data_IF_475831526083
#
_entry.id   IF_475831526083
#
_cell.length_a   1.000
_cell.length_b   1.000
_cell.length_c   1.000
_cell.angle_alpha   90.00
_cell.angle_beta   90.00
_cell.angle_gamma   90.00
#
_symmetry.space_group_name_H-M   'P 1'
#
loop_
_entity.id
_entity.type
_entity.pdbx_description
1 polymer ?
#
# COMPACT_ATOMS: atom_id res chain seq x y z
N UNK A 1 48.76 -10.66 15.64
CA UNK A 1 47.97 -9.91 16.92
C UNK A 1 47.35 -8.58 15.81
N UNK A 2 46.33 -8.57 15.69
CA UNK A 2 45.75 -7.50 14.75
C UNK A 2 45.09 -6.50 16.06
N UNK A 3 45.31 -5.51 15.81
CA UNK A 3 44.67 -4.80 17.18
C UNK A 3 43.41 -3.91 16.11
N UNK A 4 42.28 -3.90 16.82
CA UNK A 4 41.03 -3.47 16.39
C UNK A 4 40.95 -1.87 16.07
N UNK A 5 40.94 -1.60 15.09
CA UNK A 5 40.55 -0.09 14.30
C UNK A 5 39.07 -0.10 15.01
N UNK A 6 38.78 0.69 15.79
CA UNK A 6 37.64 1.54 16.61
C UNK A 6 37.03 2.40 15.36
N UNK A 7 36.25 2.27 14.64
CA UNK A 7 35.74 3.83 13.90
C UNK A 7 35.64 5.00 14.74
N UNK A 8 36.36 6.31 14.59
CA UNK A 8 36.38 7.81 14.98
C UNK A 8 34.86 8.02 15.55
N UNK A 9 34.69 8.32 17.02
CA UNK A 9 33.70 8.54 17.31
C UNK A 9 32.89 10.04 17.29
N UNK A 10 34.07 11.05 16.88
CA UNK A 10 33.79 12.60 16.53
C UNK A 10 33.16 12.79 14.71
N UNK A 11 32.80 11.85 14.25
CA UNK A 11 31.91 12.03 12.67
C UNK A 11 30.14 11.31 13.46
N UNK A 12 30.28 10.84 14.25
CA UNK A 12 28.51 11.03 14.70
C UNK A 12 28.80 11.95 14.72
N UNK A 13 28.70 12.49 15.38
CA UNK A 13 28.72 14.07 16.04
C UNK A 13 27.84 15.30 14.97
N UNK A 14 28.67 14.83 14.30
CA UNK A 14 28.77 15.78 12.76
C UNK A 14 27.78 15.47 11.48
N UNK A 15 27.34 13.93 11.80
CA UNK A 15 25.76 13.97 11.21
C UNK A 15 24.42 14.37 11.65
N UNK A 16 24.60 14.67 13.33
CA UNK A 16 23.33 15.21 14.28
C UNK A 16 23.40 16.44 13.56
N UNK A 17 24.59 17.48 13.29
CA UNK A 17 24.07 19.19 12.52
C UNK A 17 23.44 18.75 11.39
N UNK A 18 23.81 18.17 10.18
CA UNK A 18 23.67 18.31 9.06
C UNK A 18 22.40 17.83 8.59
N UNK A 19 21.65 16.50 9.61
CA UNK A 19 20.02 15.96 9.63
C UNK A 19 19.53 17.53 10.19
N UNK A 20 20.11 18.11 11.03
CA UNK A 20 19.18 19.23 11.40
C UNK A 20 18.50 20.50 10.56
N UNK A 21 19.00 20.38 9.66
CA UNK A 21 18.87 21.82 8.02
C UNK A 21 17.66 20.77 7.11
N UNK A 22 17.94 19.31 7.38
CA UNK A 22 16.80 18.46 6.32
C UNK A 22 15.32 18.12 6.61
N UNK A 23 14.82 18.82 8.16
CA UNK A 23 13.59 18.05 8.76
C UNK A 23 13.06 19.47 8.98
N UNK A 24 12.42 19.97 8.03
CA UNK A 24 11.61 21.38 7.96
C UNK A 24 10.73 21.15 6.80
N UNK A 25 9.85 20.00 6.57
CA UNK A 25 9.14 20.51 5.34
C UNK A 25 7.94 21.11 5.41
N UNK A 26 7.96 22.70 4.90
CA UNK A 26 7.23 23.75 5.51
C UNK A 26 6.03 23.56 4.17
N UNK A 27 4.72 22.75 4.30
CA UNK A 27 3.83 22.93 4.13
C UNK A 27 3.13 24.05 3.07
N UNK A 28 3.12 24.72 5.04
CA UNK A 28 2.29 26.67 4.24
C UNK A 28 2.99 27.12 3.35
N UNK A 29 3.95 26.90 3.43
CA UNK A 29 5.07 28.42 3.00
C UNK A 29 4.84 27.60 1.32
N UNK A 30 5.00 26.50 0.84
CA UNK A 30 4.34 25.95 -0.18
C UNK A 30 3.04 25.92 -1.17
N UNK A 31 2.45 26.02 -0.35
CA UNK A 31 0.78 26.40 -0.34
C UNK A 31 0.99 28.04 -0.74
N UNK A 32 1.44 28.45 0.22
CA UNK A 32 1.17 30.05 0.05
C UNK A 32 1.90 30.57 -1.41
N UNK A 33 3.03 30.22 -1.63
CA UNK A 33 3.91 30.77 -3.42
C UNK A 33 3.45 30.21 -4.62
N UNK A 34 2.04 29.47 -4.22
CA UNK A 34 1.18 29.17 -5.96
C UNK A 34 1.00 30.37 -6.80
N UNK A 35 1.39 30.99 -7.29
CA UNK A 35 0.36 31.76 -8.01
C UNK A 35 -0.93 31.40 -8.29
N UNK A 36 -1.62 32.38 -8.74
CA UNK A 36 -3.02 31.13 -8.72
C UNK A 36 -3.46 31.09 -10.43
N UNK A 37 -2.28 29.97 -10.84
CA UNK A 37 -2.72 29.18 -11.90
C UNK A 37 -4.41 28.70 -11.93
N UNK A 38 -4.97 29.29 -12.44
CA UNK A 38 -6.47 28.51 -13.11
C UNK A 38 -6.34 27.89 -14.01
N UNK A 39 -6.81 26.41 -13.10
CA UNK A 39 -6.51 25.29 -14.33
C UNK A 39 -7.39 25.67 -15.11
N UNK A 40 -7.63 26.11 -16.21
CA UNK A 40 -8.90 26.37 -17.07
C UNK A 40 -9.35 24.64 -17.47
N UNK A 41 -9.98 24.10 -16.93
CA UNK A 41 -10.50 23.38 -17.32
C UNK A 41 -10.97 22.68 -18.79
N UNK A 42 -10.60 22.64 -19.81
CA UNK A 42 -11.21 22.98 -21.14
C UNK A 42 -12.70 22.19 -21.17
N UNK A 43 -13.68 22.45 -21.98
CA UNK A 43 -15.17 21.96 -21.53
C UNK A 43 -15.17 20.81 -22.23
N UNK A 44 -14.38 19.99 -22.78
CA UNK A 44 -13.84 19.23 -23.43
C UNK A 44 -14.20 18.13 -22.61
N UNK A 45 -13.44 17.80 -21.39
CA UNK A 45 -13.72 17.62 -20.10
C UNK A 45 -14.62 16.60 -19.83
N UNK A 46 -15.80 17.37 -19.61
CA UNK A 46 -17.03 17.31 -19.42
C UNK A 46 -17.72 16.85 -20.14
N UNK A 47 -17.46 16.73 -22.12
CA UNK A 47 -18.32 15.41 -22.35
C UNK A 47 -17.04 14.10 -22.46
N UNK A 48 -16.15 14.01 -21.68
CA UNK A 48 -15.69 12.93 -21.37
C UNK A 48 -15.98 12.57 -20.06
N UNK A 49 -17.41 13.27 -19.40
CA UNK A 49 -17.88 12.57 -17.86
C UNK A 49 -19.39 11.68 -18.57
N UNK A 50 -19.34 11.46 -19.93
CA UNK A 50 -20.25 10.81 -20.24
C UNK A 50 -19.27 9.15 -21.02
N UNK A 51 -18.58 8.60 -19.70
CA UNK A 51 -17.75 7.82 -20.87
C UNK A 51 -18.61 6.08 -20.22
N UNK A 52 -18.40 5.28 -21.23
CA UNK A 52 -18.88 4.37 -21.52
C UNK A 52 -18.89 3.55 -20.17
N UNK A 53 -19.54 2.73 -19.60
CA UNK A 53 -19.62 1.60 -18.52
C UNK A 53 -18.77 0.94 -18.65
N UNK A 54 -18.12 0.90 -19.16
CA UNK A 54 -16.98 -0.47 -19.80
C UNK A 54 -15.01 -0.45 -19.14
N UNK A 55 -14.71 1.23 -18.90
CA UNK A 55 -13.92 1.71 -18.27
C UNK A 55 -13.68 1.31 -16.71
N UNK A 56 -14.75 1.27 -16.07
CA UNK A 56 -14.35 1.02 -14.53
C UNK A 56 -13.83 0.22 -13.70
N UNK A 57 -13.09 -0.55 -14.43
CA UNK A 57 -12.62 -1.72 -13.43
C UNK A 57 -11.08 -1.33 -12.75
N UNK A 58 -10.33 -0.79 -13.19
CA UNK A 58 -9.03 -0.56 -13.06
C UNK A 58 -9.61 0.42 -12.02
N UNK A 59 -10.49 1.43 -12.44
CA UNK A 59 -10.35 2.58 -11.16
C UNK A 59 -11.10 1.90 -9.88
N UNK A 60 -11.78 0.85 -10.09
CA UNK A 60 -12.05 0.43 -8.87
C UNK A 60 -11.15 -0.15 -8.00
N UNK A 61 -10.32 -0.92 -8.77
CA UNK A 61 -9.02 -1.08 -7.91
C UNK A 61 -7.63 -0.07 -7.44
N UNK A 62 -7.94 0.99 -8.18
CA UNK A 62 -7.23 2.28 -7.76
C UNK A 62 -7.78 2.82 -6.05
N UNK A 63 -9.18 3.19 -6.58
CA UNK A 63 -9.94 3.33 -5.05
C UNK A 63 -9.82 2.28 -3.93
N UNK A 64 -9.48 1.22 -4.37
CA UNK A 64 -9.63 0.18 -3.30
C UNK A 64 -8.08 -0.17 -2.67
N UNK A 65 -6.74 0.24 -3.35
CA UNK A 65 -6.00 0.70 -3.40
C UNK A 65 -5.54 1.20 -2.18
N UNK A 66 -6.15 2.74 -2.93
CA UNK A 66 -6.24 4.14 -1.68
C UNK A 66 -6.82 4.31 -0.97
N UNK A 67 -8.04 3.32 -0.40
CA UNK A 67 -8.82 2.79 0.54
C UNK A 67 -7.80 1.95 1.91
N UNK A 68 -7.43 1.03 1.15
CA UNK A 68 -6.34 0.04 1.83
C UNK A 68 -5.26 0.50 2.55
N UNK A 69 -4.80 1.48 1.95
CA UNK A 69 -3.42 3.07 2.49
C UNK A 69 -3.97 3.94 3.43
N UNK A 70 -5.05 4.25 3.38
CA UNK A 70 -6.20 5.38 4.13
C UNK A 70 -5.86 4.29 5.41
N UNK A 71 -6.61 3.22 5.43
CA UNK A 71 -6.79 2.20 7.05
C UNK A 71 -4.82 1.57 7.12
N UNK A 72 -4.31 1.67 6.14
CA UNK A 72 -2.51 1.23 6.63
C UNK A 72 -2.26 2.18 8.06
N UNK A 73 -2.67 4.02 7.19
CA UNK A 73 -2.50 5.41 8.08
C UNK A 73 -3.09 4.83 9.53
N UNK A 74 -4.31 4.75 9.46
CA UNK A 74 -5.22 4.74 10.58
C UNK A 74 -4.94 3.69 11.59
N UNK A 75 -5.07 2.24 10.79
CA UNK A 75 -4.03 1.49 11.78
C UNK A 75 -3.02 1.47 12.42
N UNK A 76 -1.78 2.09 11.66
CA UNK A 76 -0.59 2.33 12.08
C UNK A 76 -0.89 3.26 13.58
N UNK A 77 -2.08 4.68 13.13
CA UNK A 77 -1.99 5.41 14.61
C UNK A 77 -2.51 4.63 15.37
N UNK A 78 -3.66 3.85 15.57
CA UNK A 78 -4.20 2.73 16.42
C UNK A 78 -3.06 2.02 16.99
N UNK A 79 -1.93 1.49 16.28
CA UNK A 79 -1.35 0.32 17.21
C UNK A 79 -0.32 1.01 17.85
N UNK A 80 -0.06 2.47 17.16
CA UNK A 80 1.27 3.58 18.49
C UNK A 80 0.36 3.61 19.33
N UNK A 81 -1.15 4.12 19.63
CA UNK A 81 -1.77 5.20 20.43
C UNK A 81 -2.76 4.24 20.88
N UNK A 82 -3.25 3.24 20.80
CA UNK A 82 -3.81 2.02 21.86
C UNK A 82 -3.39 1.69 22.93
N UNK A 83 -4.01 1.53 23.97
CA UNK A 83 -3.41 0.90 25.18
C UNK A 83 -3.20 -0.48 25.60
N UNK A 84 -2.18 -0.44 26.39
CA UNK A 84 -1.94 -1.85 25.77
C UNK A 84 -3.36 -3.02 27.02
N UNK A 85 -3.75 -2.42 27.58
CA UNK A 85 -5.19 -3.05 28.10
C UNK A 85 -6.48 -3.38 27.59
N UNK A 86 -6.07 -2.93 26.07
CA UNK A 86 -7.25 -3.67 25.23
C UNK A 86 -6.52 -4.40 24.27
N UNK A 87 -4.92 -4.58 24.72
CA UNK A 87 -4.58 -5.65 23.43
C UNK A 87 -4.54 -7.09 24.09
N UNK A 88 -4.64 -8.16 23.59
CA UNK A 88 -3.90 -9.38 24.12
C UNK A 88 -2.28 -9.26 24.41
N UNK A 89 -1.73 -9.87 24.87
CA UNK A 89 -0.53 -11.17 24.91
C UNK A 89 0.13 -10.69 23.78
N UNK A 90 1.39 -9.84 23.41
CA UNK A 90 1.79 -9.55 21.59
C UNK A 90 0.88 -9.32 20.78
N UNK A 91 -0.32 -8.86 21.05
CA UNK A 91 -1.51 -7.86 20.69
C UNK A 91 -1.03 -6.61 19.62
N UNK A 92 0.00 -6.01 20.01
CA UNK A 92 0.54 -4.65 19.74
C UNK A 92 1.16 -5.36 18.71
N UNK A 93 2.21 -6.39 18.29
CA UNK A 93 3.01 -6.98 17.15
C UNK A 93 1.59 -7.38 15.97
N UNK A 94 1.36 -8.20 17.19
CA UNK A 94 0.02 -8.37 15.59
C UNK A 94 0.04 -7.65 14.95
N UNK A 95 -1.03 -6.16 15.49
CA UNK A 95 -1.50 -5.55 14.76
C UNK A 95 -0.73 -4.35 13.99
N UNK A 96 0.51 -4.73 14.29
CA UNK A 96 1.85 -3.99 13.46
C UNK A 96 2.00 -5.07 12.43
N UNK A 97 1.92 -6.07 12.26
CA UNK A 97 2.24 -7.26 11.14
C UNK A 97 1.34 -6.96 10.31
N UNK A 98 -0.42 -6.92 11.07
CA UNK A 98 -1.24 -6.45 9.50
C UNK A 98 -1.56 -5.34 8.99
N UNK A 99 -1.41 -4.17 9.80
CA UNK A 99 -1.05 -2.82 9.19
C UNK A 99 0.22 -3.01 8.23
N UNK A 100 1.28 -3.72 8.24
CA UNK A 100 2.09 -3.65 7.09
C UNK A 100 1.42 -4.58 5.86
N UNK A 101 0.69 -5.93 6.27
CA UNK A 101 -0.07 -6.79 4.93
C UNK A 101 -0.70 -5.62 4.28
N UNK A 102 -1.57 -4.66 5.54
CA UNK A 102 -2.63 -3.84 4.17
C UNK A 102 -2.00 -3.03 3.56
N UNK A 103 -0.76 -2.32 4.41
CA UNK A 103 0.33 -1.39 3.39
C UNK A 103 0.80 -2.06 2.25
N UNK A 104 1.47 -3.44 2.17
CA UNK A 104 2.28 -3.82 1.02
C UNK A 104 0.98 -4.18 -0.01
N UNK A 105 0.04 -4.30 0.33
CA UNK A 105 -1.19 -4.92 -0.65
C UNK A 105 -1.92 -3.70 -1.11
N UNK A 106 -1.58 -2.26 -0.21
CA UNK A 106 -2.46 -1.09 -0.96
C UNK A 106 -1.36 -0.76 -1.99
N UNK A 107 -0.44 -0.62 -1.95
CA UNK A 107 0.57 -0.21 -3.04
C UNK A 107 0.65 -1.60 -3.75
N UNK A 108 0.72 -2.64 -3.99
CA UNK A 108 0.30 -3.86 -5.09
C UNK A 108 -0.54 -3.39 -6.00
N UNK A 109 -2.08 -3.20 -5.34
CA UNK A 109 -3.10 -2.79 -6.13
C UNK A 109 -3.16 -1.65 -6.91
N UNK A 110 -2.32 -0.60 -6.04
CA UNK A 110 -2.18 0.55 -6.95
C UNK A 110 -1.25 0.59 -8.22
N UNK A 111 0.33 -0.52 -8.24
CA UNK A 111 0.40 -0.70 -9.06
C UNK A 111 -0.06 -1.50 -10.22
N UNK A 112 -0.68 -2.89 -9.79
CA UNK A 112 -1.38 -3.73 -10.34
C UNK A 112 -2.35 -3.14 -11.41
N UNK A 113 -3.46 -2.28 -10.73
CA UNK A 113 -4.39 -1.30 -11.45
C UNK A 113 -3.66 -0.59 -12.34
N UNK A 114 -2.37 0.36 -12.70
CA UNK A 114 -2.05 0.87 -13.28
C UNK A 114 -1.62 0.06 -14.60
N UNK A 115 -0.72 -1.12 -14.08
CA UNK A 115 -0.20 -2.18 -15.18
C UNK A 115 -1.48 -2.78 -16.12
N UNK A 116 -2.66 -2.86 -15.58
CA UNK A 116 -4.13 -3.24 -16.39
C UNK A 116 -4.00 -2.32 -17.52
N UNK A 117 -3.58 -1.04 -17.55
CA UNK A 117 -3.01 -0.44 -19.07
C UNK A 117 -3.45 -1.02 -19.56
N UNK A 118 -1.64 -1.28 -19.84
CA UNK A 118 -0.65 -2.25 -21.16
C UNK A 118 -0.73 -3.91 -21.17
N UNK A 119 -1.28 -4.40 -19.62
CA UNK A 119 -1.20 -5.57 -19.61
C UNK A 119 -2.42 -6.26 -20.74
N UNK A 120 -1.62 -7.05 -21.31
CA UNK A 120 -2.33 -7.91 -22.72
C UNK A 120 -3.26 -9.14 -22.06
N UNK A 121 -3.57 -9.47 -20.76
CA UNK A 121 -4.14 -10.56 -20.03
C UNK A 121 -4.47 -9.50 -18.83
N UNK A 122 -5.72 -8.44 -18.91
CA UNK A 122 -6.16 -7.71 -17.93
C UNK A 122 -7.03 -8.94 -17.08
N UNK A 123 -7.57 -9.89 -17.33
CA UNK A 123 -8.14 -10.96 -16.56
C UNK A 123 -7.66 -11.53 -15.63
N UNK A 124 -6.47 -11.68 -15.94
CA UNK A 124 -5.60 -12.45 -14.79
C UNK A 124 -5.23 -11.29 -13.68
N UNK A 125 -4.58 -10.16 -14.55
CA UNK A 125 -4.51 -8.57 -13.41
C UNK A 125 -5.66 -8.47 -12.34
N UNK A 126 -7.30 -9.08 -13.12
CA UNK A 126 -8.06 -9.09 -11.73
C UNK A 126 -8.17 -9.96 -11.34
N UNK A 127 -7.94 -10.98 -11.30
CA UNK A 127 -7.91 -12.02 -10.55
C UNK A 127 -6.76 -11.89 -9.17
N UNK A 128 -5.14 -11.85 -9.96
CA UNK A 128 -4.33 -11.21 -8.76
C UNK A 128 -5.00 -10.50 -7.82
N UNK A 129 -5.47 -9.40 -8.09
CA UNK A 129 -6.23 -8.12 -7.12
C UNK A 129 -7.06 -8.55 -6.16
N UNK A 130 -8.15 -9.33 -6.90
CA UNK A 130 -8.97 -10.17 -6.19
C UNK A 130 -8.41 -11.01 -5.14
N UNK A 131 -7.47 -11.48 -5.25
CA UNK A 131 -6.82 -13.06 -4.58
C UNK A 131 -6.04 -11.80 -3.56
N UNK A 132 -5.11 -10.72 -3.73
CA UNK A 132 -4.42 -9.89 -2.79
C UNK A 132 -5.41 -9.32 -1.88
N UNK A 133 -6.78 -8.31 -2.43
CA UNK A 133 -8.08 -8.02 -1.77
C UNK A 133 -8.08 -9.17 -0.80
N UNK A 134 -8.93 -10.45 -0.97
CA UNK A 134 -9.48 -10.94 -0.63
C UNK A 134 -8.42 -11.64 0.47
N UNK A 135 -7.12 -12.16 0.42
CA UNK A 135 -5.96 -12.31 1.22
C UNK A 135 -5.48 -11.61 2.25
N UNK A 136 -5.86 -10.47 1.35
CA UNK A 136 -5.54 -9.21 2.97
C UNK A 136 -6.53 -9.19 3.91
N UNK A 137 -7.74 -9.18 3.49
CA UNK A 137 -8.82 -9.08 4.35
C UNK A 137 -8.69 -10.49 5.49
N UNK A 138 -8.82 -11.46 4.72
CA UNK A 138 -8.75 -12.54 5.69
C UNK A 138 -7.49 -12.84 6.87
N UNK A 139 -6.57 -12.62 6.40
CA UNK A 139 -5.41 -12.10 6.88
C UNK A 139 -5.69 -11.42 8.51
N UNK A 140 -5.54 -9.78 7.58
CA UNK A 140 -5.61 -8.75 8.38
C UNK A 140 -6.46 -9.40 9.72
N UNK A 141 -7.89 -9.44 9.25
CA UNK A 141 -9.14 -10.12 10.24
C UNK A 141 -8.67 -11.50 11.02
N UNK A 142 -7.65 -12.55 10.68
CA UNK A 142 -7.40 -13.38 11.15
C UNK A 142 -5.95 -13.22 12.53
N UNK A 143 -5.71 -12.10 12.32
CA UNK A 143 -4.29 -11.98 13.16
C UNK A 143 -4.65 -10.56 13.95
N UNK A 144 -5.79 -9.45 13.59
CA UNK A 144 -6.49 -8.34 14.56
C UNK A 144 -7.50 -8.79 15.38
N UNK A 145 -8.27 -9.35 15.32
CA UNK A 145 -9.24 -10.17 16.37
C UNK A 145 -8.38 -10.46 17.28
N UNK A 146 -7.54 -11.60 16.99
CA UNK A 146 -7.09 -12.08 18.42
C UNK A 146 -6.36 -11.10 19.25
N UNK A 147 -5.89 -10.11 18.08
CA UNK A 147 -4.58 -9.33 18.70
C UNK A 147 -5.66 -7.93 20.33
N UNK A 148 -6.85 -7.51 19.47
CA UNK A 148 -7.41 -7.25 20.26
C UNK A 148 -8.72 -8.06 21.47
N UNK A 149 -7.93 -9.04 21.90
CA UNK A 149 -8.77 -10.08 22.63
C UNK A 149 -9.91 -10.32 22.11
N UNK A 150 -9.88 -11.23 20.58
CA UNK A 150 -10.94 -11.63 20.41
C UNK A 150 -11.06 -13.38 20.13
N UNK A 151 -11.50 -14.03 19.66
CA UNK A 151 -11.39 -15.28 19.05
C UNK A 151 -10.48 -15.74 18.40
N UNK A 152 -9.96 -16.69 18.68
CA UNK A 152 -8.96 -17.04 17.65
C UNK A 152 -9.55 -17.65 16.11
N UNK A 153 -9.52 -17.13 15.48
CA UNK A 153 -10.26 -17.84 13.86
C UNK A 153 -9.55 -18.68 13.35
N UNK A 154 -8.24 -19.06 13.42
CA UNK A 154 -7.65 -20.99 13.07
C UNK A 154 -7.22 -20.39 12.10
N UNK A 155 -7.20 -21.15 10.86
CA UNK A 155 -6.81 -20.98 9.80
C UNK A 155 -6.98 -19.80 8.89
N UNK A 156 -8.03 -18.56 9.05
CA UNK A 156 -8.35 -17.85 8.72
C UNK A 156 -7.26 -17.12 7.96
N UNK A 157 -5.64 -16.50 8.89
CA UNK A 157 -4.76 -16.23 8.63
C UNK A 157 -3.53 -16.79 7.27
N UNK A 158 -3.21 -18.00 7.83
CA UNK A 158 -2.86 -19.36 6.73
C UNK A 158 -3.73 -18.70 5.37
N UNK A 159 -5.08 -18.97 5.39
CA UNK A 159 -5.77 -18.96 3.86
C UNK A 159 -5.58 -17.84 3.47
N UNK A 160 -5.77 -16.28 3.86
CA UNK A 160 -5.26 -15.54 4.09
C UNK A 160 -3.86 -15.07 3.03
N UNK A 161 -2.96 -15.46 3.80
CA UNK A 161 -1.76 -15.45 3.38
C UNK A 161 -1.24 -16.41 1.85
N UNK A 162 -2.10 -17.90 1.85
CA UNK A 162 -2.06 -18.20 0.65
C UNK A 162 -2.83 -17.52 -0.69
N UNK A 163 -3.51 -16.96 -0.44
CA UNK A 163 -4.22 -16.04 -1.36
C UNK A 163 -3.51 -15.03 -1.74
N UNK A 164 -2.54 -14.20 -0.66
CA UNK A 164 -1.68 -13.67 -1.19
C UNK A 164 -0.98 -14.32 -2.14
N UNK A 165 0.22 -15.01 -1.60
CA UNK A 165 0.87 -15.89 -2.94
C UNK A 165 0.56 -16.22 -3.61
N UNK A 166 -1.38 -16.41 -4.20
CA UNK A 166 -1.26 -16.60 -5.09
C UNK A 166 -1.97 -14.99 -6.24
N UNK A 167 -2.33 -14.29 -5.44
CA UNK A 167 -2.25 -12.77 -6.33
C UNK A 167 -0.60 -12.70 -6.90
N UNK A 168 0.13 -12.63 -5.77
CA UNK A 168 1.69 -12.67 -7.01
C UNK A 168 1.77 -12.85 -7.69
N UNK A 169 1.64 -14.52 -7.38
CA UNK A 169 1.74 -15.32 -8.89
C UNK A 169 1.14 -15.27 -10.12
N UNK A 170 -0.40 -14.52 -9.97
CA UNK A 170 -1.00 -13.77 -11.26
C UNK A 170 -0.54 -13.21 -11.46
N UNK A 171 0.09 -12.21 -10.81
CA UNK A 171 0.39 -10.61 -11.18
C UNK A 171 1.63 -11.22 -11.80
N UNK A 172 2.71 -11.91 -11.92
CA UNK A 172 3.63 -12.32 -12.64
C UNK A 172 3.00 -13.16 -13.80
N UNK A 173 2.69 -13.89 -13.59
CA UNK A 173 1.85 -14.77 -15.51
C UNK A 173 0.96 -13.80 -15.90
N UNK A 174 1.05 -12.69 -15.48
CA UNK A 174 0.51 -11.47 -16.28
C UNK A 174 1.23 -11.12 -17.54
N UNK A 175 2.13 -10.77 -17.10
CA UNK A 175 3.74 -10.28 -17.84
C UNK A 175 4.11 -11.47 -18.64
N UNK A 176 3.56 -12.85 -18.73
CA UNK A 176 4.05 -13.69 -19.94
C UNK A 176 3.64 -13.92 -20.90
N UNK A 177 2.58 -12.83 -21.10
CA UNK A 177 2.19 -12.67 -22.81
C UNK A 177 3.11 -12.00 -23.71
N UNK A 178 2.72 -12.26 -24.71
CA UNK A 178 3.30 -11.80 -26.12
C UNK A 178 2.48 -10.14 -25.93
N UNK A 179 3.15 -8.62 -25.97
CA UNK A 179 2.36 -7.61 -26.35
C UNK A 179 1.42 -7.86 -27.45
N UNK A 180 0.31 -8.47 -28.03
CA UNK A 180 -0.51 -8.35 -28.49
C UNK A 180 -0.08 -6.93 -29.48
N UNK A 181 0.10 -7.13 -30.97
CA UNK A 181 1.11 -6.52 -31.62
C UNK A 181 0.09 -5.05 -31.56
N UNK A 182 0.72 -3.77 -31.66
CA UNK A 182 -0.19 -2.56 -31.71
C UNK A 182 0.02 -2.37 -33.63
N UNK A 183 -0.85 -2.88 -34.16
CA UNK A 183 -1.38 -2.64 -35.66
C UNK A 183 -1.52 -1.22 -35.59
N UNK A 184 -0.49 -0.58 -35.85
CA UNK A 184 -0.15 0.80 -35.98
C UNK A 184 -1.09 0.93 -37.51
#
# INVERSE_FOLDING_TARGET
>A
MRGTDLLPVDRVATLHGEVAGLVRFDFGKQLGTRHATTIRIPADAARSAAMPESAAPSRAWLATGALLGLLTVAGAALAAHLPDRLLAPDGRASLRAAVQVIGWHAAALLVAALWMRDAGRRWIVHGACLCLLLGTVCFCVGVAVPALRGPHLGRLAPTGGTLQMAGWLLLALSTLGRPGGRRV
#
